data_IF_899797607348
#
_entry.id   IF_899797607348
#
_cell.length_a   1.000
_cell.length_b   1.000
_cell.length_c   1.000
_cell.angle_alpha   90.00
_cell.angle_beta   90.00
_cell.angle_gamma   90.00
#
_symmetry.space_group_name_H-M   'P 1'
#
loop_
_entity.id
_entity.type
_entity.pdbx_description
1 polymer ?
#
# COMPACT_ATOMS: atom_id res chain seq x y z
N UNK A 1 -12.24 12.32 3.62
CA UNK A 1 -12.85 13.30 5.03
C UNK A 1 -12.05 13.37 5.77
N UNK A 2 -11.30 14.55 5.91
CA UNK A 2 -9.85 14.93 6.36
C UNK A 2 -9.87 15.74 7.77
N UNK A 3 -9.94 15.40 9.06
CA UNK A 3 -9.82 16.21 9.91
C UNK A 3 -9.29 15.63 11.42
N UNK A 4 -9.34 14.06 11.59
CA UNK A 4 -9.19 13.77 12.96
C UNK A 4 -7.42 13.72 13.05
N UNK A 5 -6.84 14.91 14.26
CA UNK A 5 -5.25 14.71 13.88
C UNK A 5 -4.44 13.60 13.72
N UNK A 6 -3.77 13.35 12.93
CA UNK A 6 -2.73 12.15 12.13
C UNK A 6 -1.86 11.60 13.39
N UNK A 7 -1.84 11.80 14.69
CA UNK A 7 -1.91 11.11 16.01
C UNK A 7 -3.19 10.05 16.19
N UNK A 8 -4.41 10.73 16.41
CA UNK A 8 -5.54 10.30 16.47
C UNK A 8 -5.50 9.10 15.35
N UNK A 9 -5.18 8.72 13.95
CA UNK A 9 -5.55 7.85 12.90
C UNK A 9 -4.36 6.63 13.42
N UNK A 10 -3.38 7.08 13.84
CA UNK A 10 -2.25 6.09 13.88
C UNK A 10 -2.44 5.31 15.12
N UNK A 11 -2.80 6.19 16.80
CA UNK A 11 -2.66 5.59 17.81
C UNK A 11 -4.49 5.00 18.12
N UNK A 12 -5.40 4.98 17.05
CA UNK A 12 -6.57 4.27 17.43
C UNK A 12 -6.99 3.83 16.25
N UNK A 13 -7.00 3.88 15.07
CA UNK A 13 -7.20 3.06 13.76
C UNK A 13 -6.09 2.34 13.43
N UNK A 14 -5.17 2.49 13.12
CA UNK A 14 -3.62 1.92 13.00
C UNK A 14 -3.08 0.76 13.69
N UNK A 15 -3.41 1.73 15.10
CA UNK A 15 -3.34 0.66 16.63
C UNK A 15 -3.92 -0.83 16.23
N UNK A 16 -5.37 -0.15 16.28
CA UNK A 16 -6.62 -1.61 16.23
C UNK A 16 -6.27 -2.77 15.61
N UNK A 17 -6.21 -2.07 14.25
CA UNK A 17 -5.74 -3.39 13.12
C UNK A 17 -4.53 -3.94 12.90
N UNK A 18 -3.63 -3.33 13.56
CA UNK A 18 -1.97 -4.06 13.92
C UNK A 18 -2.38 -5.18 15.58
N UNK A 19 -2.65 -4.69 16.35
CA UNK A 19 -2.94 -5.16 17.89
C UNK A 19 -4.51 -5.93 18.23
N UNK A 20 -5.58 -5.65 17.46
CA UNK A 20 -6.75 -6.38 17.71
C UNK A 20 -6.54 -7.84 17.72
N UNK A 21 -8.12 -8.22 17.45
CA UNK A 21 -8.15 -9.84 17.44
C UNK A 21 -7.80 -10.24 16.48
N UNK A 22 -7.75 -9.97 15.42
CA UNK A 22 -7.30 -10.63 14.32
C UNK A 22 -6.32 -9.75 13.99
N UNK A 23 -4.76 -9.53 13.98
CA UNK A 23 -4.10 -8.67 13.88
C UNK A 23 -3.48 -8.58 12.29
N UNK A 24 -3.63 -7.27 11.50
CA UNK A 24 -2.57 -7.41 9.89
C UNK A 24 -1.16 -7.66 10.03
N UNK A 25 -0.30 -8.63 9.83
CA UNK A 25 1.02 -8.34 9.61
C UNK A 25 1.40 -7.29 8.93
N UNK A 26 0.84 -6.67 7.74
CA UNK A 26 1.42 -5.94 7.04
C UNK A 26 0.03 -4.63 6.71
N UNK A 27 0.46 -3.81 6.64
CA UNK A 27 -0.61 -2.45 6.48
C UNK A 27 -0.32 -1.25 5.58
N UNK A 28 -0.60 -1.52 4.52
CA UNK A 28 -0.74 -0.14 3.58
C UNK A 28 -1.32 1.33 3.99
N UNK A 29 -0.83 2.41 4.40
CA UNK A 29 -1.19 3.24 4.59
C UNK A 29 -1.37 4.74 3.87
N UNK A 30 -2.26 5.08 2.80
CA UNK A 30 -2.02 6.28 2.61
C UNK A 30 -2.47 7.26 3.00
N UNK A 31 -2.14 8.50 2.66
CA UNK A 31 -2.58 9.70 2.98
C UNK A 31 -2.02 9.54 4.76
N UNK A 32 -0.89 8.74 4.91
CA UNK A 32 0.03 8.97 6.07
C UNK A 32 -0.17 9.73 7.47
N UNK A 33 0.28 11.36 6.78
CA UNK A 33 0.88 12.36 7.40
C UNK A 33 1.78 12.05 7.94
N UNK A 34 2.31 12.34 9.36
CA UNK A 34 3.23 12.04 10.16
C UNK A 34 3.29 10.88 11.11
N UNK A 35 4.32 9.99 10.94
CA UNK A 35 4.59 8.80 11.66
C UNK A 35 4.23 9.18 13.20
N UNK A 36 3.62 8.20 13.86
CA UNK A 36 3.53 8.39 15.30
C UNK A 36 4.79 9.07 16.13
N UNK A 37 4.44 9.88 17.12
CA UNK A 37 4.96 10.72 17.53
C UNK A 37 6.09 9.66 18.51
N UNK A 38 5.63 8.60 19.09
CA UNK A 38 6.15 7.50 19.30
C UNK A 38 7.68 6.45 18.67
N UNK A 39 7.39 6.61 17.69
CA UNK A 39 7.64 5.87 16.38
C UNK A 39 9.57 5.94 16.79
N UNK A 40 10.39 5.42 16.49
CA UNK A 40 11.75 6.04 16.61
C UNK A 40 12.40 5.77 14.95
N UNK A 41 13.56 6.39 14.63
CA UNK A 41 13.84 6.08 13.53
C UNK A 41 15.22 4.98 13.64
N UNK A 42 15.23 3.62 13.15
CA UNK A 42 16.33 2.57 13.12
C UNK A 42 17.82 3.07 13.43
N UNK A 43 17.57 4.11 11.79
CA UNK A 43 19.32 4.87 11.32
C UNK A 43 19.37 3.95 10.49
N UNK A 44 18.39 2.53 10.20
CA UNK A 44 18.89 1.98 8.23
C UNK A 44 18.84 2.83 7.24
N UNK A 45 19.96 2.91 6.48
CA UNK A 45 19.84 3.86 5.13
C UNK A 45 19.38 3.04 4.15
N UNK A 46 18.29 3.44 3.41
CA UNK A 46 17.37 2.80 2.57
C UNK A 46 17.12 3.97 1.17
N UNK A 47 18.25 3.08 0.45
CA UNK A 47 18.12 4.26 -0.93
C UNK A 47 17.79 3.24 -2.32
N UNK A 48 16.49 3.40 -2.27
CA UNK A 48 15.74 2.34 -3.67
C UNK A 48 15.86 3.26 -4.87
N UNK A 49 16.17 4.88 -4.91
CA UNK A 49 15.91 5.48 -5.63
C UNK A 49 15.15 6.64 -5.73
N UNK A 50 15.13 7.35 -5.73
CA UNK A 50 14.29 8.89 -6.24
C UNK A 50 13.45 9.26 -5.30
N UNK A 51 13.29 8.81 -4.42
CA UNK A 51 12.30 8.88 -3.04
C UNK A 51 12.82 8.20 -1.72
N UNK A 52 13.09 9.37 -0.71
CA UNK A 52 13.38 8.68 0.05
C UNK A 52 12.32 7.68 1.36
N UNK A 53 12.65 6.83 1.64
CA UNK A 53 12.44 5.68 2.54
C UNK A 53 12.85 5.83 3.69
N UNK A 54 12.35 6.61 4.84
CA UNK A 54 12.68 6.34 6.27
C UNK A 54 12.36 4.87 6.59
N UNK A 55 12.82 4.07 8.15
CA UNK A 55 12.50 2.93 8.76
C UNK A 55 12.29 3.45 10.25
N UNK A 56 11.61 2.95 10.80
CA UNK A 56 10.97 3.33 12.13
C UNK A 56 10.71 1.75 13.01
N UNK A 57 11.24 2.00 14.16
CA UNK A 57 10.38 0.85 14.73
C UNK A 57 9.19 1.33 15.87
N UNK A 58 8.03 0.82 16.12
CA UNK A 58 7.27 1.54 16.74
C UNK A 58 6.30 0.43 17.50
N UNK A 59 6.67 0.96 19.61
CA UNK A 59 6.25 -0.02 20.09
C UNK A 59 5.04 -0.30 21.00
N UNK A 60 4.30 -1.32 20.56
CA UNK A 60 3.15 -0.74 20.44
C UNK A 60 2.34 -1.76 22.09
N UNK A 61 3.45 -2.10 22.27
CA UNK A 61 3.12 -3.01 23.66
C UNK A 61 3.65 -2.14 25.10
N UNK A 62 3.76 -3.12 26.07
CA UNK A 62 4.44 -2.50 27.36
C UNK A 62 5.81 -2.72 27.45
N UNK A 63 6.66 -2.59 28.47
CA UNK A 63 8.20 -3.09 28.78
C UNK A 63 8.06 -4.51 29.23
N UNK A 64 7.09 -5.59 29.71
CA UNK A 64 6.55 -6.69 30.50
C UNK A 64 5.92 -7.74 29.13
N UNK A 65 5.46 -6.85 28.02
CA UNK A 65 4.87 -7.61 26.71
C UNK A 65 5.40 -7.03 25.65
N UNK A 66 6.89 -6.78 25.16
CA UNK A 66 6.84 -6.05 23.90
C UNK A 66 6.22 -6.91 22.65
N UNK A 67 5.77 -5.58 21.74
CA UNK A 67 4.97 -6.20 20.56
C UNK A 67 5.30 -5.31 19.80
N UNK A 68 6.28 -4.86 19.09
CA UNK A 68 7.15 -3.70 18.23
C UNK A 68 6.68 -3.97 16.66
N UNK A 69 6.72 -3.21 15.88
CA UNK A 69 6.61 -2.95 14.22
C UNK A 69 7.37 -1.95 13.47
N UNK A 70 7.68 -2.41 12.80
CA UNK A 70 8.61 -1.66 11.44
C UNK A 70 6.95 -0.40 10.95
N UNK A 71 7.82 0.48 10.81
CA UNK A 71 7.40 1.31 9.74
C UNK A 71 7.80 2.02 8.94
N UNK A 72 7.64 1.51 7.23
CA UNK A 72 8.48 2.01 6.43
C UNK A 72 7.92 3.14 5.84
N UNK A 73 8.34 4.90 5.78
CA UNK A 73 7.45 6.14 5.80
C UNK A 73 8.30 6.42 4.09
N UNK A 74 7.11 7.23 3.35
CA UNK A 74 7.47 7.94 2.00
C UNK A 74 7.37 9.09 2.68
N UNK A 75 8.24 10.36 2.21
CA UNK A 75 7.74 11.72 2.74
C UNK A 75 7.49 12.47 1.50
N UNK A 76 6.70 12.03 0.93
CA UNK A 76 6.00 12.38 -0.84
C UNK A 76 5.87 13.87 -1.08
N UNK A 77 5.07 14.10 -0.55
CA UNK A 77 4.93 15.77 0.05
C UNK A 77 5.34 16.70 1.15
N UNK A 78 6.59 17.27 0.66
CA UNK A 78 7.65 17.92 1.67
C UNK A 78 7.01 18.96 1.99
N UNK A 79 5.67 19.51 1.45
CA UNK A 79 5.15 20.51 1.31
C UNK A 79 4.06 20.60 2.46
N UNK A 80 3.00 20.07 2.11
CA UNK A 80 1.67 20.21 2.19
C UNK A 80 1.79 18.69 3.77
N UNK A 81 2.39 17.71 3.67
CA UNK A 81 2.48 16.75 3.89
C UNK A 81 0.86 15.79 3.88
N UNK A 82 0.31 16.56 2.74
CA UNK A 82 -1.17 15.17 2.93
C UNK A 82 -0.67 13.70 2.03
N UNK A 83 -0.16 13.65 1.38
CA UNK A 83 0.32 12.60 0.31
C UNK A 83 1.32 11.28 0.20
N UNK A 84 1.88 11.53 1.80
CA UNK A 84 2.78 10.86 2.95
C UNK A 84 1.48 8.74 2.69
N UNK A 85 2.67 8.37 2.10
CA UNK A 85 2.31 6.67 2.32
C UNK A 85 3.30 6.07 3.20
N UNK A 86 2.81 5.13 4.10
CA UNK A 86 3.79 3.79 4.92
C UNK A 86 3.14 2.51 4.44
N UNK A 87 4.22 1.57 5.12
CA UNK A 87 3.72 0.28 5.08
C UNK A 87 4.39 0.09 6.50
N UNK A 88 3.34 -0.78 7.48
CA UNK A 88 3.60 -1.11 8.99
C UNK A 88 4.16 -2.79 8.70
N UNK A 89 4.57 -3.45 9.15
CA UNK A 89 4.87 -4.29 8.86
C UNK A 89 4.92 -5.10 10.58
N UNK A 90 5.21 -6.35 11.06
CA UNK A 90 5.46 -7.04 12.38
C UNK A 90 6.94 -7.83 11.87
N UNK A 91 7.34 -7.66 10.69
CA UNK A 91 8.69 -8.11 10.56
C UNK A 91 9.77 -6.97 9.83
N UNK A 92 10.93 -6.79 9.77
CA UNK A 92 11.70 -5.86 9.26
C UNK A 92 11.44 -6.24 8.02
N UNK A 93 11.46 -5.90 6.98
CA UNK A 93 11.95 -5.79 5.43
C UNK A 93 13.01 -6.08 5.01
N UNK A 94 13.54 -7.35 4.32
CA UNK A 94 14.97 -7.76 3.88
C UNK A 94 15.32 -6.54 2.62
N UNK A 95 14.77 -5.97 2.11
CA UNK A 95 14.82 -5.23 0.95
C UNK A 95 13.29 -4.23 0.69
N UNK A 96 13.76 -3.14 0.14
CA UNK A 96 12.87 -2.08 0.18
C UNK A 96 12.91 -1.44 -1.32
N UNK A 97 11.70 -1.23 -1.76
CA UNK A 97 11.51 -0.77 -3.39
C UNK A 97 10.74 0.61 -3.34
N UNK A 98 11.02 1.03 -4.24
CA UNK A 98 10.52 2.63 -4.99
C UNK A 98 9.99 2.23 -6.23
N UNK A 99 9.01 1.84 -6.63
CA UNK A 99 9.21 1.77 -8.47
C UNK A 99 8.32 2.71 -8.92
N UNK A 100 8.64 3.39 -9.96
CA UNK A 100 7.99 4.59 -10.55
C UNK A 100 7.62 4.15 -12.26
N UNK A 101 6.06 4.50 -12.49
CA UNK A 101 5.86 4.43 -14.12
C UNK A 101 6.43 5.33 -14.74
N UNK A 102 6.27 5.10 -16.24
CA UNK A 102 6.99 6.05 -17.19
C UNK A 102 6.20 7.21 -18.01
N UNK A 103 5.07 6.83 -18.20
CA UNK A 103 3.76 7.48 -18.81
C UNK A 103 3.67 8.53 -18.56
N UNK A 104 3.28 9.40 -16.98
CA UNK A 104 3.01 10.32 -16.52
C UNK A 104 4.35 10.45 -15.68
N UNK A 105 4.47 12.41 -15.67
CA UNK A 105 5.67 12.64 -15.41
C UNK A 105 5.57 12.60 -13.68
N UNK A 106 7.04 12.62 -13.12
CA UNK A 106 7.31 11.90 -11.63
C UNK A 106 7.14 12.84 -10.43
N UNK A 107 7.33 14.18 -11.00
CA UNK A 107 6.45 15.22 -10.11
C UNK A 107 4.82 15.12 -10.06
N UNK A 108 3.93 14.51 -10.46
CA UNK A 108 2.52 14.58 -10.94
C UNK A 108 1.90 13.11 -10.06
N UNK A 109 2.83 11.89 -10.64
CA UNK A 109 2.46 9.66 -10.30
C UNK A 109 3.44 10.14 -9.12
N UNK A 110 2.73 9.47 -8.27
CA UNK A 110 2.82 8.65 -6.73
C UNK A 110 3.86 8.01 -6.82
N UNK A 111 4.96 6.78 -6.31
CA UNK A 111 5.55 5.73 -7.04
C UNK A 111 5.21 4.94 -6.05
N UNK A 112 4.76 3.15 -6.70
CA UNK A 112 4.43 2.60 -5.56
C UNK A 112 5.89 2.10 -4.82
N UNK A 113 5.79 2.14 -3.78
CA UNK A 113 6.84 1.73 -2.16
C UNK A 113 6.67 0.56 -1.94
N UNK A 114 7.78 -0.26 -1.44
CA UNK A 114 7.18 -1.48 -1.46
C UNK A 114 7.99 -2.01 -0.26
N UNK A 115 7.79 -3.52 0.39
CA UNK A 115 8.80 -4.29 1.32
C UNK A 115 9.09 -5.66 1.29
N UNK A 116 10.28 -6.45 0.58
CA UNK A 116 9.93 -7.78 0.46
C UNK A 116 9.92 -8.52 2.36
N UNK A 117 9.74 -9.46 1.96
CA UNK A 117 9.53 -10.52 3.22
C UNK A 117 9.53 -11.47 2.94
N UNK A 118 10.76 -12.05 2.91
CA UNK A 118 11.19 -13.63 2.40
C UNK A 118 10.63 -13.43 0.86
N UNK A 119 10.15 -14.56 0.19
CA UNK A 119 10.02 -14.42 -1.36
C UNK A 119 8.48 -13.59 -1.79
N UNK A 120 8.38 -12.89 -0.93
CA UNK A 120 6.68 -11.86 -1.11
C UNK A 120 7.39 -10.36 -0.85
N UNK A 121 6.49 -9.55 -1.99
CA UNK A 121 6.75 -8.32 -1.76
C UNK A 121 5.65 -7.46 -1.50
N UNK A 122 5.18 -6.41 -1.01
CA UNK A 122 4.08 -6.07 -0.20
C UNK A 122 4.19 -4.43 -1.16
N UNK A 123 3.45 -3.93 -2.16
CA UNK A 123 3.52 -2.17 -2.39
C UNK A 123 2.24 -2.28 -1.67
N UNK A 124 2.36 -0.31 -1.34
CA UNK A 124 1.42 0.34 -1.33
C UNK A 124 1.55 1.46 -2.68
N UNK A 125 0.07 1.63 -2.60
CA UNK A 125 0.35 2.74 -4.23
C UNK A 125 -1.25 3.88 -3.36
N UNK A 126 -0.93 4.85 -4.58
CA UNK A 126 -1.95 5.96 -3.75
C UNK A 126 -2.33 6.47 -5.33
N UNK A 127 -2.86 5.93 -6.34
CA UNK A 127 -3.31 6.44 -7.75
C UNK A 127 -3.72 7.25 -7.95
N UNK A 128 -3.82 8.13 -8.56
CA UNK A 128 -4.15 9.96 -8.88
C UNK A 128 -5.68 10.05 -9.02
N UNK A 129 -5.98 10.91 -7.85
CA UNK A 129 -7.42 11.37 -7.63
C UNK A 129 -8.77 11.32 -8.96
N UNK A 130 -7.89 11.95 -9.91
CA UNK A 130 -8.74 11.91 -10.68
C UNK A 130 -9.39 10.88 -11.81
N UNK A 131 -9.89 9.93 -11.40
CA UNK A 131 -9.61 8.66 -11.87
C UNK A 131 -8.53 7.44 -11.83
N UNK A 132 -7.64 7.64 -11.02
CA UNK A 132 -6.46 6.75 -11.44
C UNK A 132 -6.08 6.35 -12.61
N UNK A 133 -5.80 7.63 -13.02
CA UNK A 133 -4.97 7.40 -14.28
C UNK A 133 -3.83 7.10 -14.81
N UNK A 134 -2.90 6.85 -13.42
CA UNK A 134 -1.61 5.85 -13.57
C UNK A 134 -2.07 4.79 -13.01
N UNK A 135 -2.64 4.13 -12.69
CA UNK A 135 -3.07 3.23 -12.19
C UNK A 135 -2.60 2.11 -13.17
N UNK A 136 -3.40 1.77 -13.98
CA UNK A 136 -2.60 0.89 -14.88
C UNK A 136 -0.82 0.82 -15.35
N UNK A 137 -0.56 2.00 -15.46
CA UNK A 137 0.66 2.11 -15.94
C UNK A 137 1.70 1.66 -14.42
N UNK A 138 1.21 1.68 -13.14
CA UNK A 138 2.22 1.48 -11.96
C UNK A 138 2.12 -0.08 -11.66
N UNK A 139 0.72 -0.62 -12.15
CA UNK A 139 0.77 -1.98 -12.38
C UNK A 139 1.42 -2.75 -12.85
N UNK A 140 1.97 -2.00 -14.18
CA UNK A 140 2.95 -2.04 -15.04
C UNK A 140 4.54 -2.47 -15.04
N UNK A 141 4.59 -1.26 -14.30
CA UNK A 141 5.90 -1.62 -13.80
C UNK A 141 6.34 -1.64 -12.50
N UNK A 142 5.38 -2.02 -12.04
CA UNK A 142 5.48 -3.46 -10.65
C UNK A 142 5.82 -4.46 -11.38
N UNK A 143 5.32 -5.54 -12.53
CA UNK A 143 5.18 -6.23 -13.06
C UNK A 143 6.59 -6.31 -13.74
N UNK A 144 6.91 -5.63 -14.52
CA UNK A 144 8.22 -5.25 -15.40
C UNK A 144 8.57 -5.24 -14.22
N UNK A 145 9.78 -4.48 -13.28
CA UNK A 145 10.48 -4.85 -12.53
C UNK A 145 10.95 -6.45 -11.85
N UNK A 146 9.70 -6.71 -11.67
CA UNK A 146 10.10 -8.33 -11.21
C UNK A 146 10.00 -9.63 -12.25
N UNK A 147 9.95 -9.32 -13.89
CA UNK A 147 10.41 -10.25 -15.04
C UNK A 147 11.46 -10.88 -14.15
N UNK A 148 12.40 -10.52 -14.46
CA UNK A 148 13.91 -11.23 -14.03
C UNK A 148 14.14 -11.58 -12.34
N UNK A 149 12.64 -11.88 -11.44
CA UNK A 149 12.49 -12.46 -10.31
C UNK A 149 11.38 -12.91 -10.25
N UNK A 150 11.21 -13.78 -10.99
CA UNK A 150 9.88 -14.92 -11.15
C UNK A 150 9.97 -15.80 -9.74
N UNK A 151 10.60 -16.03 -8.67
CA UNK A 151 10.78 -16.48 -7.94
C UNK A 151 9.79 -15.81 -6.74
N UNK A 152 9.82 -14.72 -6.71
CA UNK A 152 8.97 -12.99 -5.98
C UNK A 152 7.31 -13.65 -6.25
N UNK A 153 6.80 -13.25 -5.42
CA UNK A 153 5.33 -13.17 -5.63
C UNK A 153 5.39 -11.70 -5.03
N UNK A 154 3.89 -11.04 -5.86
CA UNK A 154 4.17 -9.46 -5.21
C UNK A 154 2.33 -9.40 -4.88
N UNK A 155 2.19 -8.01 -4.14
CA UNK A 155 0.83 -7.38 -4.00
C UNK A 155 0.76 -5.89 -3.92
N UNK A 156 -0.09 -5.60 -4.89
CA UNK A 156 -0.34 -4.10 -4.85
C UNK A 156 -1.27 -3.56 -3.83
N UNK A 157 -1.75 -3.32 -3.03
CA UNK A 157 -2.51 -2.94 -2.29
C UNK A 157 -2.71 -1.40 -1.82
N UNK A 158 -3.82 -0.62 -1.89
CA UNK A 158 -3.73 0.34 -1.73
C UNK A 158 -4.84 1.39 -2.24
N UNK A 159 -4.89 2.68 -2.42
CA UNK A 159 -6.04 3.53 -3.25
C UNK A 159 -5.40 3.43 -4.67
N UNK A 160 -6.36 2.57 -5.62
CA UNK A 160 -6.06 3.01 -7.33
C UNK A 160 -7.08 3.84 -8.03
N UNK A 161 -7.91 4.55 -6.83
CA UNK A 161 -8.64 5.48 -7.66
C UNK A 161 -9.54 5.41 -9.14
N UNK A 162 -9.79 4.23 -9.32
CA UNK A 162 -10.05 3.72 -10.53
C UNK A 162 -10.86 2.57 -10.22
N UNK A 163 -12.07 1.85 -10.85
CA UNK A 163 -13.03 0.55 -10.21
C UNK A 163 -12.36 -0.25 -10.86
N UNK A 164 -12.02 -1.94 -10.19
CA UNK A 164 -11.50 -3.53 -10.47
C UNK A 164 -11.65 -3.43 -11.75
N UNK A 165 -12.94 -3.65 -12.56
CA UNK A 165 -12.96 -4.00 -14.11
C UNK A 165 -12.57 -2.49 -14.83
N UNK A 166 -12.26 -2.06 -14.56
CA UNK A 166 -11.66 -0.72 -15.13
C UNK A 166 -10.31 -0.65 -15.24
N UNK A 167 -9.78 -1.28 -14.08
CA UNK A 167 -8.06 -1.69 -14.32
C UNK A 167 -7.62 -2.99 -14.48
N UNK A 168 -8.87 -3.90 -14.65
CA UNK A 168 -7.89 -4.64 -15.81
C UNK A 168 -8.19 -4.41 -17.28
N UNK A 169 -9.43 -4.07 -17.45
CA UNK A 169 -9.83 -3.68 -19.03
C UNK A 169 -8.30 -2.96 -19.59
N UNK A 170 -7.48 -2.48 -18.55
CA UNK A 170 -6.07 -0.80 -19.39
C UNK A 170 -5.55 -1.78 -18.82
N UNK A 171 -4.83 -2.94 -18.77
CA UNK A 171 -3.92 -3.65 -18.75
C UNK A 171 -3.81 -4.31 -20.00
N UNK A 172 -2.58 -4.95 -20.49
CA UNK A 172 -2.23 -5.90 -21.15
C UNK A 172 -2.37 -7.42 -21.07
N UNK A 173 -2.93 -8.24 -21.65
CA UNK A 173 -2.97 -9.38 -22.00
C UNK A 173 -1.67 -10.11 -20.83
N UNK A 174 -0.34 -9.61 -20.95
CA UNK A 174 0.51 -10.29 -20.51
C UNK A 174 0.62 -10.51 -19.11
N UNK A 175 0.06 -8.94 -18.62
CA UNK A 175 -0.21 -9.11 -17.36
C UNK A 175 -1.51 -9.48 -16.45
N UNK A 176 -2.52 -9.42 -17.31
CA UNK A 176 -3.77 -10.11 -16.95
C UNK A 176 -3.70 -11.31 -16.37
N UNK A 177 -3.12 -12.11 -17.77
CA UNK A 177 -2.41 -13.21 -17.37
C UNK A 177 -1.33 -13.48 -15.85
N UNK A 178 -0.80 -12.87 -15.27
CA UNK A 178 0.19 -13.32 -14.47
C UNK A 178 -0.70 -12.77 -12.58
N UNK A 179 -1.77 -11.59 -13.01
CA UNK A 179 -2.65 -11.23 -12.07
C UNK A 179 -3.79 -11.56 -11.38
N UNK A 180 -4.36 -11.63 -10.30
CA UNK A 180 -5.50 -11.61 -9.55
C UNK A 180 -5.76 -10.31 -8.94
N UNK A 181 -6.95 -9.77 -9.54
CA UNK A 181 -7.61 -8.28 -8.67
C UNK A 181 -8.16 -8.98 -7.59
N UNK A 182 -8.01 -8.73 -6.16
CA UNK A 182 -8.72 -9.32 -5.11
C UNK A 182 -9.43 -8.35 -4.54
N UNK A 183 -10.89 -8.25 -4.31
CA UNK A 183 -11.72 -7.09 -3.89
C UNK A 183 -12.34 -7.55 -2.98
N UNK A 184 -13.27 -6.40 -2.39
CA UNK A 184 -14.42 -6.86 -1.43
C UNK A 184 -15.71 -6.29 -2.18
N UNK A 185 -16.33 -6.96 -1.66
CA UNK A 185 -18.13 -6.86 -2.47
C UNK A 185 -18.94 -5.77 -1.46
N UNK A 186 -18.45 -4.43 -0.58
CA UNK A 186 -18.57 -3.33 -0.40
C UNK A 186 -17.57 -2.36 -0.80
N UNK A 187 -18.54 -1.12 -0.96
CA UNK A 187 -17.60 0.08 -1.52
C UNK A 187 -16.83 0.62 -0.45
N UNK A 188 -15.76 1.40 -0.50
CA UNK A 188 -14.66 1.26 0.29
C UNK A 188 -14.36 2.83 0.40
N UNK A 189 -15.11 3.78 -0.86
CA UNK A 189 -15.52 4.90 -0.38
C UNK A 189 -16.48 5.75 -0.92
N UNK A 190 -17.13 6.31 0.08
CA UNK A 190 -18.50 6.87 -0.02
C UNK A 190 -18.79 7.92 -0.13
N UNK A 191 -19.61 8.25 -1.05
CA UNK A 191 -20.27 9.39 -1.58
C UNK A 191 -21.19 9.86 -1.63
N UNK A 192 -22.00 11.82 -0.90
CA UNK A 192 -22.72 11.85 -0.51
C UNK A 192 -23.84 12.09 -1.78
N UNK A 193 -23.23 12.09 -2.75
CA UNK A 193 -23.46 12.44 -4.01
C UNK A 193 -23.50 12.17 -5.12
N UNK A 194 -22.95 11.35 -5.07
CA UNK A 194 -22.36 10.33 -6.61
C UNK A 194 -22.14 8.98 -5.69
N UNK A 195 -22.25 7.92 -6.77
CA UNK A 195 -22.59 6.58 -6.49
C UNK A 195 -21.39 6.10 -5.26
N UNK A 196 -21.45 5.31 -4.97
CA UNK A 196 -20.53 4.47 -3.87
C UNK A 196 -19.47 3.68 -4.78
N UNK A 197 -17.87 3.85 -4.06
CA UNK A 197 -17.18 3.19 -4.89
C UNK A 197 -16.38 2.49 -4.80
N UNK A 198 -15.67 1.02 -5.07
CA UNK A 198 -14.92 -0.15 -4.52
C UNK A 198 -13.53 1.08 -5.26
N UNK A 199 -12.31 1.33 -4.83
CA UNK A 199 -11.07 2.18 -5.01
C UNK A 199 -10.27 1.65 -4.24
N UNK A 200 -10.11 0.68 -3.25
CA UNK A 200 -9.53 0.26 -2.32
C UNK A 200 -9.40 -1.17 -2.48
N UNK A 201 -8.51 -2.11 -3.33
CA UNK A 201 -8.61 -3.03 -3.30
C UNK A 201 -6.97 -3.72 -3.53
N UNK A 202 -6.94 -4.92 -3.68
CA UNK A 202 -5.43 -5.26 -4.04
C UNK A 202 -5.41 -5.90 -5.34
N UNK A 203 -4.21 -6.12 -5.92
CA UNK A 203 -3.43 -6.84 -7.15
C UNK A 203 -2.39 -7.53 -6.87
N UNK A 204 -2.49 -9.21 -6.94
CA UNK A 204 -1.85 -10.12 -6.44
C UNK A 204 -1.05 -10.29 -7.67
N UNK A 205 -0.23 -11.03 -7.97
CA UNK A 205 0.68 -11.16 -9.26
C UNK A 205 2.11 -11.94 -8.76
N UNK A 206 2.59 -12.62 -9.78
CA UNK A 206 3.91 -12.66 -10.17
C UNK A 206 4.31 -12.57 -11.40
N UNK A 207 5.42 -12.36 -11.65
CA UNK A 207 5.74 -11.84 -13.46
C UNK A 207 6.37 -12.61 -13.61
N UNK A 208 6.48 -12.74 -15.04
CA UNK A 208 7.16 -13.78 -15.99
C UNK A 208 6.97 -13.44 -17.55
N UNK A 209 8.19 -14.13 -18.43
CA UNK A 209 8.12 -13.34 -19.67
C UNK A 209 7.44 -14.53 -20.54
N UNK A 210 7.17 -15.34 -19.89
CA UNK A 210 6.10 -16.25 -20.56
C UNK A 210 4.90 -15.50 -20.86
N UNK A 211 3.65 -15.69 -22.10
CA UNK A 211 2.40 -15.11 -22.23
C UNK A 211 1.75 -16.30 -21.03
N UNK A 212 1.86 -17.56 -20.92
CA UNK A 212 0.58 -18.17 -20.50
C UNK A 212 -0.15 -17.68 -18.93
N UNK A 213 -1.13 -18.07 -18.94
CA UNK A 213 -1.56 -18.34 -17.13
C UNK A 213 -0.86 -18.58 -15.92
N UNK A 214 -0.42 -18.03 -15.40
CA UNK A 214 0.03 -18.50 -14.09
C UNK A 214 -0.82 -18.65 -13.04
N UNK A 215 -0.39 -19.99 -12.27
CA UNK A 215 -0.80 -20.12 -10.49
C UNK A 215 -0.67 -19.19 -9.79
N UNK A 216 -1.04 -18.45 -9.42
CA UNK A 216 -0.65 -17.63 -8.04
C UNK A 216 -0.86 -18.08 -7.22
N UNK A 217 -0.08 -17.91 -5.88
CA UNK A 217 -0.78 -18.37 -4.74
C UNK A 217 -1.76 -17.87 -3.70
N UNK A 218 -2.42 -18.69 -3.46
CA UNK A 218 -3.67 -18.09 -3.15
C UNK A 218 -3.11 -17.32 -1.61
N UNK A 219 -3.17 -15.99 -2.00
CA UNK A 219 -2.78 -15.16 -0.84
C UNK A 219 -4.39 -14.08 -0.75
N UNK A 220 -4.37 -14.91 1.00
CA UNK A 220 -5.52 -13.99 1.07
C UNK A 220 -5.40 -12.56 1.85
N UNK A 221 -5.58 -11.38 1.26
CA UNK A 221 -6.11 -9.92 1.72
C UNK A 221 -6.64 -9.66 1.92
N UNK A 222 -7.13 -9.32 3.66
CA UNK A 222 -7.94 -8.31 4.26
C UNK A 222 -8.02 -7.66 3.98
N UNK A 223 -8.70 -6.74 2.89
CA UNK A 223 -8.87 -5.54 2.71
C UNK A 223 -9.97 -4.84 3.61
N UNK A 224 -9.53 -4.23 4.72
CA UNK A 224 -9.75 -3.53 5.52
C UNK A 224 -10.06 -1.52 4.89
N UNK A 225 -11.25 -1.15 4.45
CA UNK A 225 -11.10 -0.12 4.19
C UNK A 225 -11.70 0.70 5.49
N UNK A 226 -10.63 1.50 6.07
CA UNK A 226 -10.53 2.44 6.97
C UNK A 226 -11.47 3.62 7.22
N UNK A 227 -12.60 2.80 6.92
CA UNK A 227 -13.97 4.15 7.15
C UNK A 227 -14.07 4.08 9.06
N UNK A 228 -12.50 4.25 9.07
CA UNK A 228 -13.00 4.74 10.23
C UNK A 228 -14.08 6.24 11.10
N UNK A 229 -15.25 5.78 10.86
CA UNK A 229 -15.78 7.41 11.17
C UNK A 229 -16.93 6.47 12.46
N UNK A 230 -16.85 5.06 13.31
CA UNK A 230 -17.69 5.21 14.53
C UNK A 230 -17.33 5.94 15.78
N UNK A 231 -16.08 6.15 15.44
CA UNK A 231 -15.52 7.29 16.45
C UNK A 231 -15.38 8.26 16.70
N UNK A 232 -16.03 9.46 15.40
CA UNK A 232 -15.78 10.45 15.34
C UNK A 232 -17.42 11.15 15.34
N UNK A 233 -18.55 10.79 15.93
CA UNK A 233 -19.38 11.64 16.26
C UNK A 233 -19.15 12.09 18.01
N UNK A 234 -18.94 13.07 17.84
CA UNK A 234 -18.76 13.87 19.03
C UNK A 234 -20.25 15.04 18.42
#
# INVERSE_FOLDING_TARGET
GSSASTENKWNVSVRQLITGDNPVNILMVQEAGRVPATARPTGRVIQPGGTPIEEYTWDLGTRSRPNSVFIYYANIDVGARRVNMAIVSARQAEEVFVIRQDRIAADVSRPAIGIRIGNDVFFNIHALASGGGDATALVTAVHDEFITRPELSWIIAGDFNRDPASLQSGLDTRITNHIHIVTQNSATHFSRGAANRILDYAVVGRSSSDRRTLALPAITALLMAASVRSHLAS
#
